data_IF_346536276904
#
_entry.id   IF_346536276904
#
_cell.length_a   1.000
_cell.length_b   1.000
_cell.length_c   1.000
_cell.angle_alpha   90.00
_cell.angle_beta   90.00
_cell.angle_gamma   90.00
#
_symmetry.space_group_name_H-M   'P 1'
#
loop_
_entity.id
_entity.type
_entity.pdbx_description
1 polymer ?
#
# COMPACT_ATOMS: atom_id res chain seq x y z
N UNK A 1 -0.37 4.64 2.92
CA UNK A 1 -0.90 3.70 2.24
C UNK A 1 -2.31 4.11 1.34
N UNK A 2 -2.37 3.65 0.44
CA UNK A 2 -3.01 4.12 -0.58
C UNK A 2 -4.25 2.94 -0.79
N UNK A 3 -5.92 2.83 -0.32
CA UNK A 3 -6.33 1.74 -0.54
C UNK A 3 -6.18 1.10 -1.98
N UNK A 4 -6.63 -0.27 -1.79
CA UNK A 4 -6.45 -1.08 -3.56
C UNK A 4 -7.35 -0.08 -4.50
N UNK A 5 -8.34 0.39 -4.00
CA UNK A 5 -9.42 1.04 -4.87
C UNK A 5 -8.86 1.86 -5.74
N UNK A 6 -8.29 3.08 -4.75
CA UNK A 6 -7.16 3.90 -5.35
C UNK A 6 -6.48 3.59 -6.34
N UNK A 7 -5.53 2.76 -5.71
CA UNK A 7 -3.91 1.75 -6.31
C UNK A 7 -4.55 1.55 -7.85
N UNK A 8 -6.05 1.23 -7.79
CA UNK A 8 -6.21 0.69 -9.09
C UNK A 8 -6.69 1.99 -10.00
N UNK A 9 -7.48 2.86 -9.46
CA UNK A 9 -7.78 4.18 -10.11
C UNK A 9 -6.19 4.88 -10.79
N UNK A 10 -5.33 4.85 -9.88
CA UNK A 10 -4.08 5.28 -10.38
C UNK A 10 -3.40 4.32 -11.53
N UNK A 11 -3.02 3.13 -11.55
CA UNK A 11 -2.80 2.84 -12.45
C UNK A 11 -3.72 2.51 -13.60
N UNK A 12 -5.04 2.49 -13.61
CA UNK A 12 -6.34 2.55 -14.61
C UNK A 12 -5.89 3.61 -15.61
N UNK A 13 -5.82 4.99 -14.74
CA UNK A 13 -4.71 6.20 -15.37
C UNK A 13 -3.90 6.65 -16.12
N UNK A 14 -2.75 5.34 -15.53
CA UNK A 14 -1.07 4.92 -16.00
C UNK A 14 -1.23 4.58 -17.80
N UNK A 15 -2.35 3.33 -17.54
CA UNK A 15 -2.77 2.84 -18.47
C UNK A 15 -3.51 3.44 -19.92
N UNK A 16 -4.20 4.66 -19.52
CA UNK A 16 -4.81 5.69 -20.18
C UNK A 16 -3.56 6.23 -20.81
N UNK A 17 -2.75 7.02 -19.78
CA UNK A 17 -1.72 7.95 -20.19
C UNK A 17 -0.50 7.32 -21.32
N UNK A 18 -0.29 6.13 -21.31
CA UNK A 18 0.64 5.27 -22.07
C UNK A 18 -0.33 4.86 -23.24
N UNK A 19 -1.23 4.34 -23.45
CA UNK A 19 -2.15 4.59 -24.70
C UNK A 19 -1.97 5.92 -25.46
N UNK A 20 -2.30 6.66 -24.77
CA UNK A 20 -2.12 8.04 -25.78
C UNK A 20 -0.79 8.33 -26.09
N UNK A 21 0.18 8.41 -25.01
CA UNK A 21 1.48 8.65 -25.13
C UNK A 21 1.72 8.04 -26.64
N UNK A 22 1.30 6.23 -26.45
CA UNK A 22 2.01 5.53 -27.74
C UNK A 22 1.16 6.12 -28.71
N UNK A 23 -0.18 6.37 -28.94
CA UNK A 23 -0.77 6.60 -29.98
C UNK A 23 -0.22 8.07 -30.74
N UNK A 24 0.27 9.03 -30.12
CA UNK A 24 1.02 10.27 -30.35
C UNK A 24 2.32 10.03 -31.12
N UNK A 25 3.25 9.00 -30.14
CA UNK A 25 4.63 8.71 -30.86
C UNK A 25 4.12 7.79 -32.40
N UNK A 26 2.99 6.87 -32.89
CA UNK A 26 3.05 6.03 -34.08
C UNK A 26 2.34 6.73 -34.26
N UNK A 27 2.11 8.02 -34.41
CA UNK A 27 1.12 8.81 -35.54
C UNK A 27 2.19 10.36 -35.78
N UNK A 28 3.47 10.68 -35.04
CA UNK A 28 4.49 11.40 -35.34
C UNK A 28 5.60 10.33 -36.34
N UNK A 29 5.48 8.99 -35.83
CA UNK A 29 6.56 7.87 -36.65
C UNK A 29 6.02 7.74 -37.87
N UNK A 30 4.33 7.86 -37.66
CA UNK A 30 3.94 7.28 -39.21
C UNK A 30 4.24 7.74 -40.41
N UNK A 31 4.91 6.56 -41.67
CA UNK A 31 5.03 7.31 -42.53
C UNK A 31 3.75 7.45 -43.93
N UNK A 32 4.00 8.39 -44.39
CA UNK A 32 2.64 8.44 -45.04
C UNK A 32 2.44 7.19 -45.91
N UNK A 33 1.13 6.34 -46.42
CA UNK A 33 0.84 4.92 -47.13
C UNK A 33 1.04 5.83 -48.59
N UNK A 34 2.08 5.40 -49.51
CA UNK A 34 2.04 5.62 -51.18
C UNK A 34 1.19 4.45 -51.51
N UNK A 35 0.31 4.81 -52.77
CA UNK A 35 -0.63 3.75 -53.13
C UNK A 35 0.14 4.17 -54.81
N UNK A 36 0.40 2.77 -55.33
CA UNK A 36 1.16 2.56 -55.73
C UNK A 36 0.82 3.60 -57.55
N UNK A 37 -0.32 3.82 -57.48
CA UNK A 37 -0.81 4.61 -58.80
C UNK A 37 -0.32 5.89 -58.96
N UNK A 38 0.44 6.61 -58.15
CA UNK A 38 0.79 8.10 -57.90
C UNK A 38 2.60 8.12 -57.67
N UNK A 39 3.50 7.79 -58.35
CA UNK A 39 4.83 7.35 -57.77
C UNK A 39 5.92 8.24 -58.97
N UNK A 40 5.01 9.45 -59.37
CA UNK A 40 5.79 10.31 -60.23
C UNK A 40 6.20 11.47 -60.33
N UNK A 41 5.50 12.18 -58.89
CA UNK A 41 5.93 13.78 -58.85
C UNK A 41 6.14 14.26 -57.63
N UNK A 42 6.83 13.30 -56.39
CA UNK A 42 6.83 14.40 -55.18
C UNK A 42 8.70 13.09 -54.59
N UNK A 43 9.08 13.71 -55.26
CA UNK A 43 10.42 13.84 -55.03
C UNK A 43 11.31 15.33 -53.98
N UNK A 44 10.76 15.34 -53.29
CA UNK A 44 11.43 16.35 -52.28
C UNK A 44 10.41 16.24 -51.01
N UNK A 45 10.80 15.08 -49.67
CA UNK A 45 11.31 15.27 -48.92
C UNK A 45 11.79 14.20 -48.11
N UNK A 46 12.99 14.14 -48.42
CA UNK A 46 13.80 13.30 -47.97
C UNK A 46 13.54 13.74 -45.90
N UNK A 47 13.64 13.69 -45.13
CA UNK A 47 14.84 12.70 -44.21
C UNK A 47 14.74 12.03 -42.94
N UNK A 48 15.12 10.84 -42.81
CA UNK A 48 15.41 10.39 -41.55
C UNK A 48 14.00 9.56 -40.84
N UNK A 49 13.38 8.93 -40.61
CA UNK A 49 13.22 7.99 -39.81
C UNK A 49 13.21 6.76 -39.44
N UNK A 50 14.29 6.86 -38.61
CA UNK A 50 14.93 6.04 -37.95
C UNK A 50 14.48 4.52 -37.39
N UNK A 51 14.81 3.88 -37.27
CA UNK A 51 14.61 2.62 -36.76
C UNK A 51 14.25 2.74 -35.52
N UNK A 52 14.00 3.53 -34.93
CA UNK A 52 13.82 3.99 -33.57
C UNK A 52 12.21 4.10 -33.53
N UNK A 53 11.49 4.10 -34.68
CA UNK A 53 10.34 4.11 -34.33
C UNK A 53 9.97 2.98 -34.12
N UNK A 54 10.23 1.67 -34.32
CA UNK A 54 9.86 0.58 -34.03
C UNK A 54 10.36 -0.18 -32.58
N UNK A 55 11.34 0.51 -32.21
CA UNK A 55 11.76 0.28 -30.79
C UNK A 55 11.37 1.28 -29.72
N UNK A 56 10.32 2.29 -29.87
CA UNK A 56 9.60 3.29 -29.46
C UNK A 56 7.99 2.35 -29.48
N UNK A 57 7.65 1.84 -30.62
CA UNK A 57 6.74 0.70 -30.51
C UNK A 57 6.76 -0.28 -29.84
N UNK A 58 7.57 -1.05 -29.68
CA UNK A 58 8.19 -2.18 -29.02
C UNK A 58 8.16 -1.50 -27.46
N UNK A 59 8.31 -0.29 -26.59
CA UNK A 59 8.75 0.08 -25.29
C UNK A 59 7.36 0.21 -24.62
N UNK A 60 6.49 0.97 -25.70
CA UNK A 60 5.20 1.35 -25.49
C UNK A 60 4.32 0.05 -25.07
N UNK A 61 4.24 -0.85 -26.10
CA UNK A 61 4.13 -2.66 -25.88
C UNK A 61 3.87 -2.76 -24.79
N UNK A 62 5.34 -2.83 -24.53
CA UNK A 62 6.06 -3.18 -22.97
C UNK A 62 5.20 -2.82 -22.16
N UNK A 63 5.20 -1.66 -21.75
CA UNK A 63 4.61 -0.99 -20.63
C UNK A 63 3.14 -0.95 -20.66
N UNK A 64 2.94 -1.01 -22.04
CA UNK A 64 0.85 -1.31 -21.98
C UNK A 64 0.89 -2.63 -21.29
N UNK A 65 1.53 -3.48 -21.78
CA UNK A 65 1.23 -4.73 -21.28
C UNK A 65 1.44 -5.49 -19.51
N UNK A 66 2.34 -4.52 -19.19
CA UNK A 66 2.97 -4.47 -18.23
C UNK A 66 2.24 -3.97 -16.71
N UNK A 67 1.78 -3.09 -16.98
CA UNK A 67 0.65 -2.28 -16.55
C UNK A 67 -0.71 -2.71 -16.63
N UNK A 68 -1.17 -3.47 -17.74
CA UNK A 68 -2.09 -4.05 -18.01
C UNK A 68 -2.21 -5.79 -17.21
N UNK A 69 -0.87 -6.26 -16.80
CA UNK A 69 -0.92 -7.49 -15.96
C UNK A 69 -0.85 -6.69 -14.41
N UNK A 70 -0.02 -5.70 -14.05
CA UNK A 70 -0.57 -5.02 -12.46
C UNK A 70 -1.96 -4.34 -12.63
N UNK A 71 -2.84 -4.62 -13.39
CA UNK A 71 -4.11 -3.82 -13.33
C UNK A 71 -4.62 -5.21 -12.79
N UNK A 72 -4.40 -6.19 -13.72
CA UNK A 72 -5.33 -7.67 -13.69
C UNK A 72 -5.03 -8.31 -12.29
N UNK A 73 -3.67 -8.14 -11.77
CA UNK A 73 -3.59 -8.70 -10.39
C UNK A 73 -3.73 -8.04 -9.31
N UNK A 74 -4.38 -6.52 -9.62
CA UNK A 74 -4.48 -6.25 -8.41
C UNK A 74 -6.15 -6.04 -8.73
N UNK A 75 -6.65 -6.38 -9.65
CA UNK A 75 -8.01 -7.11 -9.89
C UNK A 75 -8.44 -8.05 -8.95
N UNK A 76 -7.07 -9.06 -8.91
CA UNK A 76 -7.93 -10.57 -8.67
C UNK A 76 -7.11 -10.18 -6.69
N UNK A 77 -7.01 -9.27 -6.63
CA UNK A 77 -6.30 -9.14 -5.38
C UNK A 77 -7.27 -8.02 -4.72
N UNK A 78 -8.61 -7.70 -5.05
CA UNK A 78 -9.86 -7.07 -4.80
C UNK A 78 -10.56 -8.01 -3.42
N UNK A 79 -10.86 -7.74 -2.46
CA UNK A 79 -11.75 -8.48 -1.77
C UNK A 79 -13.40 -8.44 -2.61
N UNK A 80 -13.45 -9.74 -1.68
CA UNK A 80 -14.82 -9.76 -2.79
C UNK A 80 -16.13 -8.75 -2.18
N UNK A 81 -16.44 -7.98 -3.18
CA UNK A 81 -17.52 -6.92 -3.17
C UNK A 81 -18.57 -7.57 -2.77
N UNK A 82 -19.16 -7.82 -1.65
CA UNK A 82 -20.80 -8.23 -1.00
C UNK A 82 -21.34 -7.30 -1.97
N UNK A 83 -22.12 -8.42 -2.78
CA UNK A 83 -22.84 -7.73 -4.28
C UNK A 83 -24.54 -8.08 -3.84
N UNK A 84 -24.67 -8.79 -2.83
CA UNK A 84 -25.96 -9.19 -2.48
C UNK A 84 -26.23 -9.01 -0.80
N UNK A 85 -27.44 -8.92 -0.39
CA UNK A 85 -27.72 -8.33 0.55
C UNK A 85 -27.27 -9.19 1.89
N UNK A 86 -27.81 -10.39 1.27
CA UNK A 86 -27.48 -11.75 2.24
C UNK A 86 -26.01 -11.96 2.66
N UNK A 87 -24.73 -11.54 1.88
CA UNK A 87 -23.45 -11.42 1.76
C UNK A 87 -22.99 -10.27 3.16
N UNK A 88 -23.53 -9.08 2.61
CA UNK A 88 -23.64 -7.56 3.82
C UNK A 88 -24.27 -7.98 4.92
N UNK A 89 -25.33 -8.89 5.45
CA UNK A 89 -25.87 -9.56 6.51
C UNK A 89 -24.58 -10.19 7.06
N UNK A 90 -23.95 -11.15 6.21
CA UNK A 90 -23.26 -11.86 7.06
C UNK A 90 -21.46 -11.48 7.23
N UNK A 91 -21.52 -10.19 6.18
CA UNK A 91 -20.17 -9.33 6.79
C UNK A 91 -20.37 -8.68 8.44
N UNK A 92 -21.63 -8.15 8.30
CA UNK A 92 -22.32 -7.47 9.40
C UNK A 92 -22.09 -8.38 10.97
N UNK A 93 -22.63 -9.96 10.44
CA UNK A 93 -22.29 -10.63 11.62
C UNK A 93 -20.70 -11.20 11.94
N UNK A 94 -19.86 -10.90 10.86
CA UNK A 94 -18.35 -11.01 10.94
C UNK A 94 -18.05 -10.31 12.13
N UNK A 95 -18.37 -9.23 11.45
CA UNK A 95 -18.12 -7.84 12.55
C UNK A 95 -18.49 -7.49 14.18
N UNK A 96 -19.50 -7.90 14.44
CA UNK A 96 -20.25 -8.19 15.26
C UNK A 96 -19.43 -8.96 16.41
N UNK A 97 -19.12 -10.11 15.78
CA UNK A 97 -18.15 -11.25 16.56
C UNK A 97 -17.11 -10.90 16.49
N UNK A 98 -16.21 -10.21 15.38
CA UNK A 98 -15.11 -9.56 15.58
C UNK A 98 -15.02 -8.45 17.03
N UNK A 99 -15.94 -7.42 17.11
CA UNK A 99 -16.36 -6.28 18.22
C UNK A 99 -16.09 -7.38 19.11
N UNK A 100 -16.85 -8.52 19.63
CA UNK A 100 -17.22 -8.94 20.58
C UNK A 100 -16.00 -9.76 21.14
N UNK A 101 -15.14 -10.49 20.48
CA UNK A 101 -13.69 -10.76 20.30
C UNK A 101 -12.98 -9.57 20.78
N UNK A 102 -13.01 -8.29 20.24
CA UNK A 102 -11.86 -7.04 21.17
C UNK A 102 -12.33 -7.05 22.18
N UNK A 103 -13.51 -6.87 21.94
CA UNK A 103 -14.16 -6.15 23.87
C UNK A 103 -13.50 -7.84 24.96
N UNK A 104 -13.99 -8.93 25.31
CA UNK A 104 -12.92 -9.92 25.22
C UNK A 104 -11.32 -9.89 25.46
N UNK A 105 -10.77 -9.45 24.34
CA UNK A 105 -9.27 -9.56 24.54
C UNK A 105 -9.10 -7.68 25.43
N UNK A 106 -9.70 -6.79 25.21
CA UNK A 106 -9.31 -5.56 25.72
C UNK A 106 -10.16 -5.91 27.47
N UNK A 107 -10.75 -6.58 28.06
CA UNK A 107 -11.05 -6.68 29.29
C UNK A 107 -10.04 -7.78 29.60
N UNK A 108 -9.40 -9.00 28.99
CA UNK A 108 -8.47 -9.47 29.44
C UNK A 108 -6.91 -8.84 29.61
N UNK A 109 -6.95 -8.03 28.85
CA UNK A 109 -5.50 -7.25 28.55
C UNK A 109 -5.72 -6.39 29.39
N UNK A 110 -7.11 -5.65 30.36
CA UNK A 110 -7.02 -4.44 31.67
C UNK A 110 -6.69 -5.01 32.66
N UNK A 111 -7.36 -6.80 32.55
CA UNK A 111 -7.27 -7.70 34.26
C UNK A 111 -5.84 -7.95 34.34
N UNK A 112 -5.09 -8.31 33.16
CA UNK A 112 -3.39 -8.35 33.33
C UNK A 112 -2.89 -7.39 33.75
N UNK A 113 -2.69 -6.06 33.18
CA UNK A 113 -2.28 -4.87 33.49
C UNK A 113 -2.86 -4.11 34.88
N UNK A 114 -4.16 -4.73 35.31
CA UNK A 114 -4.40 -3.91 36.73
C UNK A 114 -3.35 -5.24 37.87
N UNK A 115 -3.45 -6.28 37.62
CA UNK A 115 -2.32 -7.04 38.34
C UNK A 115 -0.87 -6.81 37.96
N UNK A 116 -0.73 -6.32 36.99
CA UNK A 116 0.96 -5.91 36.84
C UNK A 116 0.93 -4.86 37.85
N UNK A 117 0.12 -3.55 37.81
CA UNK A 117 0.01 -2.34 37.83
C UNK A 117 0.61 -2.79 39.82
N UNK A 118 -0.50 -3.75 40.27
CA UNK A 118 -0.11 -3.89 41.89
C UNK A 118 0.81 -4.12 41.81
N UNK A 119 1.33 -5.36 41.05
CA UNK A 119 2.45 -6.29 41.69
C UNK A 119 4.19 -5.20 41.57
N UNK A 120 3.80 -4.14 40.65
CA UNK A 120 4.59 -3.07 40.07
C UNK A 120 4.63 -1.97 41.87
N UNK A 121 3.82 -1.65 42.10
CA UNK A 121 3.44 -1.15 43.63
C UNK A 121 3.53 -1.78 45.02
N UNK A 122 3.82 -3.10 45.15
CA UNK A 122 4.36 -3.76 45.93
C UNK A 122 6.08 -3.43 45.70
N UNK A 123 6.25 -4.14 44.71
CA UNK A 123 7.86 -4.29 44.51
C UNK A 123 8.31 -2.34 44.63
N UNK A 124 7.68 -1.32 44.63
CA UNK A 124 8.28 -0.03 44.81
C UNK A 124 8.25 0.25 45.82
N UNK A 125 7.25 -0.12 46.51
CA UNK A 125 6.55 0.23 48.10
C UNK A 125 8.41 -0.86 49.14
N UNK A 126 8.43 -1.60 48.36
CA UNK A 126 10.10 -2.77 48.73
C UNK A 126 11.02 -2.24 48.95
N UNK A 127 11.30 -1.67 47.56
CA UNK A 127 12.37 -0.64 47.63
C UNK A 127 12.21 0.32 48.50
N UNK A 128 11.48 0.48 48.34
CA UNK A 128 11.25 2.67 49.06
C UNK A 128 11.84 1.97 50.57
N UNK A 129 11.02 1.38 51.21
CA UNK A 129 11.30 0.66 52.08
C UNK A 129 12.61 -0.20 53.26
N UNK A 130 13.36 -0.82 51.94
CA UNK A 130 14.67 -0.96 51.96
C UNK A 130 15.89 -0.03 51.93
N UNK A 131 15.40 0.99 51.29
CA UNK A 131 16.33 2.59 51.04
C UNK A 131 16.00 3.19 52.36
N UNK A 132 15.05 2.94 52.93
CA UNK A 132 14.71 3.90 54.16
C UNK A 132 15.37 3.08 54.81
N UNK A 133 15.20 1.95 55.29
CA UNK A 133 15.54 1.37 55.91
C UNK A 133 17.16 1.48 56.07
N UNK A 134 18.27 1.35 54.76
CA UNK A 134 19.30 1.55 54.83
C UNK A 134 19.83 3.09 55.09
N UNK A 135 19.37 3.91 55.02
CA UNK A 135 19.68 5.47 55.16
C UNK A 135 19.36 5.32 56.97
N UNK A 136 18.49 4.70 57.41
CA UNK A 136 18.08 4.90 58.73
C UNK A 136 19.34 4.11 59.58
N UNK A 137 20.19 2.65 58.85
CA UNK A 137 21.01 2.23 59.32
C UNK A 137 22.08 3.46 59.02
N UNK A 138 22.39 3.94 57.75
CA UNK A 138 24.09 5.12 57.65
C UNK A 138 23.27 6.33 58.77
N UNK A 139 22.33 6.45 59.19
CA UNK A 139 22.18 7.59 60.10
C UNK A 139 22.51 7.00 62.00
N UNK A 140 22.59 5.86 62.42
CA UNK A 140 22.60 5.14 63.25
C UNK A 140 24.11 5.55 63.17
N UNK A 141 25.06 5.02 62.32
CA UNK A 141 26.47 4.78 62.28
C UNK A 141 27.33 6.34 62.20
N UNK A 142 26.63 7.23 62.21
CA UNK A 142 26.97 8.63 61.73
C UNK A 142 26.72 9.06 63.28
N UNK A 143 25.49 8.89 63.78
CA UNK A 143 25.00 9.58 65.03
C UNK A 143 25.76 9.03 66.45
N UNK A 144 26.43 7.66 66.39
CA UNK A 144 27.02 6.89 67.20
C UNK A 144 28.52 6.86 67.54
N UNK A 145 29.84 7.96 67.02
CA UNK A 145 30.56 8.53 67.04
C UNK A 145 30.34 10.02 68.12
#
# INVERSE_FOLDING_TARGET
MSDRLTQLQDVVNLLADHLCNATGVLQETARPSRFGDFEQNSSSTTTNVDNNGDDYSRLFATYITRTTSELVALIDSLPTIPSTEDDLAEQHGQLELLEQENIAATTRLEQTTELAEYLLDQVQTCLQSLSQALLDERKKFQNGQ
#
